data_IF_634806179145
#
_entry.id   IF_634806179145
#
_cell.length_a   1.000
_cell.length_b   1.000
_cell.length_c   1.000
_cell.angle_alpha   90.00
_cell.angle_beta   90.00
_cell.angle_gamma   90.00
#
_symmetry.space_group_name_H-M   'P 1'
#
loop_
_entity.id
_entity.type
_entity.pdbx_description
1 polymer ?
#
# COMPACT_ATOMS: atom_id res chain seq x y z
N UNK A 1 -39.53 -5.03 -97.67
CA UNK A 1 -39.03 -4.04 -95.74
C UNK A 1 -37.83 -4.78 -96.00
N UNK A 2 -37.05 -3.78 -95.37
CA UNK A 2 -35.78 -4.92 -94.87
C UNK A 2 -35.41 -4.33 -93.42
N UNK A 3 -34.98 -5.66 -92.63
CA UNK A 3 -34.96 -5.57 -91.38
C UNK A 3 -33.24 -5.77 -91.35
N UNK A 4 -32.43 -4.59 -90.67
CA UNK A 4 -30.86 -4.51 -90.41
C UNK A 4 -31.18 -5.12 -89.19
N UNK A 5 -30.35 -6.17 -88.71
CA UNK A 5 -30.05 -6.56 -87.77
C UNK A 5 -28.38 -6.09 -86.94
N UNK A 6 -28.98 -5.37 -86.12
CA UNK A 6 -27.60 -4.40 -85.36
C UNK A 6 -26.80 -5.11 -84.67
N UNK A 7 -25.61 -5.74 -85.02
CA UNK A 7 -24.39 -5.93 -84.36
C UNK A 7 -24.64 -5.20 -82.95
N UNK A 8 -24.03 -5.34 -81.88
CA UNK A 8 -23.72 -5.03 -80.73
C UNK A 8 -22.19 -5.65 -80.50
N UNK A 9 -21.03 -4.96 -80.83
CA UNK A 9 -19.59 -5.23 -80.66
C UNK A 9 -19.30 -5.32 -79.01
N UNK A 10 -19.05 -6.38 -78.30
CA UNK A 10 -18.96 -6.47 -77.12
C UNK A 10 -17.32 -6.79 -77.19
N UNK A 11 -16.90 -5.55 -76.94
CA UNK A 11 -15.27 -5.36 -76.49
C UNK A 11 -15.14 -5.93 -75.19
N UNK A 12 -14.08 -7.37 -75.33
CA UNK A 12 -13.74 -8.13 -74.26
C UNK A 12 -12.04 -7.11 -74.20
N UNK A 13 -12.19 -6.76 -73.19
CA UNK A 13 -10.93 -5.85 -72.05
C UNK A 13 -9.64 -7.65 -72.51
N UNK A 14 -8.82 -7.22 -72.87
CA UNK A 14 -8.16 -8.41 -72.54
C UNK A 14 -7.70 -8.13 -71.10
N UNK A 15 -7.61 -9.08 -70.39
CA UNK A 15 -7.54 -8.97 -68.97
C UNK A 15 -5.70 -9.78 -68.99
N UNK A 16 -5.11 -8.32 -68.70
CA UNK A 16 -3.57 -8.63 -68.24
C UNK A 16 -4.01 -9.49 -67.05
N UNK A 17 -2.68 -10.23 -67.10
CA UNK A 17 -2.46 -11.34 -66.35
C UNK A 17 -1.11 -10.73 -65.49
N UNK A 18 -1.10 -10.60 -63.85
CA UNK A 18 -0.20 -9.93 -63.36
C UNK A 18 1.17 -10.96 -63.07
N UNK A 19 2.29 -9.87 -63.09
CA UNK A 19 3.74 -10.87 -63.26
C UNK A 19 3.92 -10.95 -62.21
N UNK A 20 4.60 -12.25 -61.86
CA UNK A 20 5.00 -12.66 -60.50
C UNK A 20 6.00 -11.55 -60.20
N UNK A 21 6.21 -10.88 -60.62
CA UNK A 21 7.31 -10.02 -59.77
C UNK A 21 6.63 -8.90 -59.13
N UNK A 22 5.27 -8.88 -59.76
CA UNK A 22 4.35 -7.45 -58.85
C UNK A 22 3.59 -8.66 -57.53
N UNK A 23 3.61 -9.69 -57.58
CA UNK A 23 3.01 -10.32 -56.89
C UNK A 23 4.36 -10.33 -55.38
N UNK A 24 5.38 -10.65 -55.94
CA UNK A 24 6.22 -11.25 -55.00
C UNK A 24 6.47 -9.16 -54.22
N UNK A 25 6.33 -7.95 -55.13
CA UNK A 25 6.43 -6.40 -54.85
C UNK A 25 5.52 -6.62 -53.64
N UNK A 26 4.07 -6.46 -54.21
CA UNK A 26 2.66 -6.95 -53.68
C UNK A 26 3.44 -7.68 -51.73
N UNK A 27 3.64 -8.58 -51.85
CA UNK A 27 4.16 -9.39 -50.38
C UNK A 27 4.68 -8.76 -49.50
N UNK A 28 5.88 -8.50 -50.18
CA UNK A 28 7.11 -7.78 -49.82
C UNK A 28 6.69 -6.61 -48.68
N UNK A 29 6.10 -5.82 -49.69
CA UNK A 29 5.71 -4.06 -48.93
C UNK A 29 4.40 -4.65 -48.28
N UNK A 30 3.73 -5.66 -48.23
CA UNK A 30 2.41 -6.03 -47.01
C UNK A 30 3.18 -6.37 -45.55
N UNK A 31 3.95 -7.67 -46.04
CA UNK A 31 4.83 -7.82 -45.03
C UNK A 31 5.70 -7.34 -44.23
N UNK A 32 6.26 -5.84 -45.02
CA UNK A 32 6.77 -4.99 -44.17
C UNK A 32 5.75 -4.08 -43.64
N UNK A 33 5.07 -3.33 -43.95
CA UNK A 33 3.35 -3.21 -43.32
C UNK A 33 3.00 -3.60 -42.23
N UNK A 34 3.09 -5.06 -42.04
CA UNK A 34 2.05 -5.86 -41.04
C UNK A 34 3.53 -5.86 -39.83
N UNK A 35 4.61 -5.87 -40.82
CA UNK A 35 5.93 -5.98 -39.40
C UNK A 35 5.74 -4.53 -38.60
N UNK A 36 5.37 -3.63 -38.91
CA UNK A 36 5.78 -2.22 -38.27
C UNK A 36 4.64 -1.77 -37.95
N UNK A 37 3.26 -2.39 -38.12
CA UNK A 37 1.58 -2.21 -37.35
C UNK A 37 2.33 -3.21 -35.96
N UNK A 38 2.81 -4.53 -36.08
CA UNK A 38 2.80 -5.24 -34.70
C UNK A 38 3.64 -4.65 -34.13
N UNK A 39 4.77 -4.24 -34.44
CA UNK A 39 5.80 -3.37 -33.31
C UNK A 39 5.41 -2.48 -32.67
N UNK A 40 4.12 -1.62 -33.53
CA UNK A 40 3.60 -0.15 -32.69
C UNK A 40 2.41 -0.97 -31.52
N UNK A 41 2.02 -1.79 -32.03
CA UNK A 41 0.81 -2.97 -31.19
C UNK A 41 1.44 -3.52 -30.27
N UNK A 42 2.73 -4.10 -30.26
CA UNK A 42 3.40 -4.86 -28.76
C UNK A 42 3.95 -3.27 -27.66
N UNK A 43 4.92 -2.58 -28.81
CA UNK A 43 4.95 -1.35 -27.74
C UNK A 43 3.99 -0.44 -26.57
N UNK A 44 2.74 -0.41 -27.61
CA UNK A 44 1.52 0.31 -27.03
C UNK A 44 1.44 -0.52 -25.75
N UNK A 45 0.78 -2.30 -25.95
CA UNK A 45 0.70 -3.18 -25.17
C UNK A 45 1.19 -3.14 -23.96
N UNK A 46 2.85 -3.00 -23.97
CA UNK A 46 4.00 -2.77 -23.36
C UNK A 46 3.53 -1.25 -21.93
N UNK A 47 3.26 -0.22 -22.76
CA UNK A 47 2.92 0.69 -22.06
C UNK A 47 1.94 1.01 -21.37
N UNK A 48 0.81 0.26 -22.15
CA UNK A 48 -0.49 0.72 -21.59
C UNK A 48 -0.12 -0.70 -20.60
N UNK A 49 0.33 -1.66 -20.05
CA UNK A 49 0.73 -2.25 -18.78
C UNK A 49 1.38 -1.59 -17.72
N UNK A 50 2.33 -0.70 -18.24
CA UNK A 50 3.05 0.17 -17.59
C UNK A 50 2.46 1.30 -16.55
N UNK A 51 1.78 1.48 -17.42
CA UNK A 51 0.45 2.98 -17.05
C UNK A 51 -0.70 2.01 -15.83
N UNK A 52 -0.77 1.16 -16.31
CA UNK A 52 -1.73 0.52 -15.38
C UNK A 52 -1.43 0.16 -14.08
N UNK A 53 0.06 -0.47 -14.08
CA UNK A 53 0.84 -0.59 -12.50
C UNK A 53 1.62 0.10 -11.98
N UNK A 54 1.72 1.25 -12.74
CA UNK A 54 2.00 2.44 -11.96
C UNK A 54 0.70 2.90 -10.85
N UNK A 55 -0.45 3.13 -12.04
CA UNK A 55 -1.83 3.47 -11.47
C UNK A 55 -2.26 2.75 -10.15
N UNK A 56 -2.00 1.65 -10.09
CA UNK A 56 -2.17 0.11 -9.24
C UNK A 56 -2.19 0.80 -8.24
N UNK A 57 -0.26 1.15 -8.33
CA UNK A 57 0.91 1.50 -7.35
C UNK A 57 0.45 2.88 -6.84
N UNK A 58 0.08 3.71 -7.29
CA UNK A 58 -0.16 5.19 -6.99
C UNK A 58 -1.39 5.25 -5.97
N UNK A 59 -2.44 4.49 -6.33
CA UNK A 59 -4.01 4.27 -5.88
C UNK A 59 -3.62 3.43 -4.58
N UNK A 60 -2.65 2.11 -4.58
CA UNK A 60 -2.73 1.63 -3.23
C UNK A 60 -1.98 2.25 -2.44
N UNK A 61 -0.86 3.10 -2.91
CA UNK A 61 0.09 3.64 -1.68
C UNK A 61 -0.74 5.22 -1.00
N UNK A 62 -1.36 5.49 -2.02
CA UNK A 62 -2.41 6.66 -1.04
C UNK A 62 -3.02 6.15 -0.19
N UNK A 63 -4.07 4.79 -0.58
CA UNK A 63 -5.04 4.54 0.48
C UNK A 63 -4.60 3.80 1.46
N UNK A 64 -3.33 2.69 1.64
CA UNK A 64 -2.45 3.06 2.77
C UNK A 64 -1.94 3.89 3.58
N UNK A 65 -1.52 5.04 3.05
CA UNK A 65 -1.44 5.97 3.94
C UNK A 65 -2.21 6.59 4.58
N UNK A 66 -3.32 7.06 3.80
CA UNK A 66 -4.80 7.83 4.32
C UNK A 66 -4.94 6.58 5.41
N UNK A 67 -5.18 5.64 5.46
CA UNK A 67 -5.79 4.36 6.38
C UNK A 67 -4.94 4.55 7.65
N UNK A 68 -3.26 4.17 7.02
CA UNK A 68 -2.19 4.35 8.56
C UNK A 68 -2.03 5.31 9.28
N UNK A 69 -2.11 6.22 8.65
CA UNK A 69 -2.22 7.61 9.43
C UNK A 69 -2.78 8.11 9.35
N UNK A 70 -4.86 7.53 9.24
CA UNK A 70 -5.84 7.73 10.27
C UNK A 70 -5.83 6.59 11.82
N UNK A 71 -4.90 5.39 11.57
CA UNK A 71 -5.03 4.76 12.46
C UNK A 71 -3.72 5.33 13.58
N UNK A 72 -2.90 5.86 13.34
CA UNK A 72 -1.79 6.51 14.35
C UNK A 72 -1.98 8.04 15.07
N UNK A 73 -3.02 8.45 14.36
CA UNK A 73 -3.23 9.72 14.79
C UNK A 73 -4.45 9.08 15.80
N UNK A 74 -4.99 8.26 16.15
CA UNK A 74 -5.53 7.39 17.23
C UNK A 74 -4.91 6.91 18.26
N UNK A 75 -3.53 6.80 18.11
CA UNK A 75 -2.38 6.22 19.25
C UNK A 75 -2.62 7.27 20.79
N UNK A 76 -2.76 6.50 21.40
CA UNK A 76 -3.24 7.31 22.48
C UNK A 76 -4.26 7.89 22.91
N UNK A 77 -5.29 7.72 22.00
CA UNK A 77 -6.64 8.44 22.59
C UNK A 77 -7.36 7.76 23.52
N UNK A 78 -7.79 8.73 24.26
CA UNK A 78 -8.73 7.72 25.83
C UNK A 78 -10.10 9.02 25.61
N UNK A 79 -11.20 8.17 25.84
CA UNK A 79 -12.24 9.11 26.27
C UNK A 79 -12.24 10.01 27.10
N UNK A 80 -12.86 11.36 26.46
CA UNK A 80 -12.25 12.29 27.23
C UNK A 80 -13.23 12.38 29.03
N UNK A 81 -12.54 13.52 29.85
CA UNK A 81 -13.27 13.57 30.97
C UNK A 81 -14.99 13.78 31.06
N UNK A 82 -15.57 12.92 31.60
CA UNK A 82 -17.17 13.18 31.17
C UNK A 82 -17.98 12.59 30.93
N UNK A 83 -17.35 11.40 30.44
CA UNK A 83 -18.40 10.40 29.26
C UNK A 83 -18.41 8.65 30.48
N UNK A 84 -17.66 9.24 31.53
CA UNK A 84 -17.71 8.23 32.47
C UNK A 84 -17.03 8.58 33.92
N UNK A 85 -17.74 8.17 34.80
CA UNK A 85 -17.65 8.18 36.21
C UNK A 85 -16.35 7.91 36.76
N UNK A 86 -15.69 6.66 36.57
CA UNK A 86 -14.64 5.97 36.76
C UNK A 86 -13.15 6.42 35.49
N UNK A 87 -13.04 6.99 36.41
CA UNK A 87 -11.61 7.98 35.93
C UNK A 87 -10.48 7.06 36.00
N UNK A 88 -9.82 5.62 34.82
CA UNK A 88 -8.92 5.00 34.97
C UNK A 88 -7.67 5.61 34.53
N UNK A 89 -6.70 5.78 36.16
CA UNK A 89 -5.49 6.51 35.35
C UNK A 89 -4.26 6.38 34.51
N UNK A 90 -3.87 7.39 33.82
CA UNK A 90 -3.40 7.16 32.21
C UNK A 90 -2.26 5.94 32.37
N UNK A 91 -1.57 5.72 33.62
CA UNK A 91 -0.37 4.68 33.91
C UNK A 91 -1.12 3.26 34.08
N UNK A 92 -2.80 3.31 33.82
CA UNK A 92 -3.66 2.27 34.19
C UNK A 92 -3.85 1.46 33.01
N UNK A 93 -4.58 2.92 32.09
CA UNK A 93 -4.28 2.11 30.85
C UNK A 93 -3.09 2.11 29.86
N UNK A 94 -2.23 2.61 29.71
CA UNK A 94 -0.70 2.81 29.28
C UNK A 94 0.32 2.22 30.18
N UNK A 95 0.41 1.43 30.76
CA UNK A 95 1.38 1.36 31.66
C UNK A 95 2.56 1.55 30.85
N UNK A 96 3.73 2.18 31.74
CA UNK A 96 4.99 2.22 30.68
C UNK A 96 5.46 0.57 30.06
N UNK A 97 5.20 -0.17 30.84
CA UNK A 97 5.93 -1.91 29.90
C UNK A 97 4.47 -1.51 28.48
N UNK A 98 3.53 -1.37 28.57
CA UNK A 98 2.75 -1.62 26.94
C UNK A 98 2.32 -0.04 26.78
N UNK A 99 3.12 0.94 25.78
CA UNK A 99 2.91 2.02 25.40
C UNK A 99 1.88 2.10 24.88
N UNK A 100 1.34 3.19 24.54
CA UNK A 100 0.15 3.47 23.47
C UNK A 100 0.59 3.16 21.70
N UNK A 101 2.07 3.04 21.60
CA UNK A 101 2.45 2.62 20.21
C UNK A 101 3.69 1.92 20.76
N UNK A 102 4.13 0.95 19.76
CA UNK A 102 5.04 -0.09 19.81
C UNK A 102 5.35 -0.57 18.45
N UNK A 103 6.27 -1.67 18.64
CA UNK A 103 6.75 -2.86 17.42
C UNK A 103 7.78 -3.49 17.87
N UNK A 104 7.89 -4.16 16.74
CA UNK A 104 9.33 -5.09 16.08
C UNK A 104 10.55 -4.58 15.50
N UNK A 105 11.30 -4.38 15.19
CA UNK A 105 12.28 -4.20 13.99
C UNK A 105 13.03 -5.41 13.53
N UNK A 106 13.04 -5.50 12.18
CA UNK A 106 13.63 -6.75 11.57
C UNK A 106 12.86 -8.17 12.16
N UNK A 107 11.90 -8.33 13.22
CA UNK A 107 11.46 -9.72 12.89
C UNK A 107 10.25 -10.60 12.40
N UNK A 108 10.10 -9.46 11.46
CA UNK A 108 8.77 -9.93 10.27
C UNK A 108 9.37 -10.01 9.20
N UNK A 109 8.30 -10.70 7.73
CA UNK A 109 8.80 -11.66 6.34
C UNK A 109 10.07 -10.05 6.02
N UNK A 110 10.77 -10.81 5.10
CA UNK A 110 11.82 -9.80 4.70
C UNK A 110 12.49 -8.89 5.88
N UNK A 111 12.76 -9.17 6.86
CA UNK A 111 13.63 -8.34 7.74
C UNK A 111 12.29 -6.62 7.56
N UNK A 112 10.59 -7.63 7.81
CA UNK A 112 9.96 -5.77 8.00
C UNK A 112 9.54 -6.09 9.53
N UNK A 113 9.10 -4.65 10.11
CA UNK A 113 8.87 -5.02 11.38
C UNK A 113 7.37 -4.93 11.43
N UNK A 114 7.10 -4.40 12.62
CA UNK A 114 5.62 -4.79 13.20
C UNK A 114 5.69 -3.33 13.47
N UNK A 115 4.39 -3.04 13.83
CA UNK A 115 3.49 -1.48 14.29
C UNK A 115 2.40 -1.88 15.28
N UNK A 116 2.31 -1.44 16.14
CA UNK A 116 1.28 -1.64 18.06
C UNK A 116 0.72 -0.36 17.79
N UNK A 117 -0.62 -0.17 17.81
CA UNK A 117 -1.28 0.88 18.24
C UNK A 117 -1.90 0.69 19.17
N UNK A 118 -2.15 1.45 20.35
CA UNK A 118 -3.39 1.27 21.49
C UNK A 118 -3.90 2.51 21.44
N UNK A 119 -5.39 2.17 21.75
CA UNK A 119 -5.62 3.56 21.69
C UNK A 119 -7.28 2.81 22.89
N UNK A 120 -8.11 3.41 23.05
CA UNK A 120 -9.90 3.60 23.58
C UNK A 120 -10.38 4.11 22.68
N UNK A 121 -11.64 3.20 22.94
CA UNK A 121 -12.81 3.62 22.07
C UNK A 121 -13.67 5.00 22.52
N UNK A 122 -15.13 5.02 22.36
CA UNK A 122 -15.95 6.51 22.12
C UNK A 122 -17.27 5.83 22.89
N UNK A 123 -18.35 6.52 23.68
CA UNK A 123 -19.44 5.90 23.64
C UNK A 123 -19.72 6.31 25.55
N UNK A 124 -21.21 5.78 25.71
CA UNK A 124 -21.65 6.88 26.73
C UNK A 124 -21.57 5.83 27.93
N UNK A 125 -20.72 4.79 27.83
CA UNK A 125 -20.41 3.27 29.05
C UNK A 125 -20.09 1.55 27.75
N UNK A 126 -20.22 1.27 28.61
CA UNK A 126 -20.11 -0.41 28.35
C UNK A 126 -20.92 -0.96 27.45
N UNK A 127 -20.65 -1.41 25.95
CA UNK A 127 -21.15 -2.05 25.20
C UNK A 127 -22.12 -1.33 24.29
N UNK A 128 -21.82 0.06 24.74
CA UNK A 128 -22.69 1.64 24.04
C UNK A 128 -21.95 2.47 22.93
N UNK A 129 -20.91 1.68 22.14
CA UNK A 129 -20.13 2.56 21.45
C UNK A 129 -21.36 3.69 20.75
N UNK A 130 -20.19 4.66 20.57
CA UNK A 130 -20.85 6.18 19.46
C UNK A 130 -20.32 5.67 18.16
N UNK A 131 -19.72 4.67 17.55
CA UNK A 131 -19.28 4.45 16.10
C UNK A 131 -18.31 5.58 15.96
N UNK A 132 -17.79 6.39 16.41
CA UNK A 132 -17.20 7.57 16.05
C UNK A 132 -15.28 6.98 15.92
N UNK A 133 -15.54 5.75 16.55
CA UNK A 133 -13.53 5.31 16.88
C UNK A 133 -14.08 4.04 17.05
N UNK A 134 -13.40 2.99 15.56
CA UNK A 134 -13.67 2.02 15.55
C UNK A 134 -11.78 1.75 15.64
N UNK A 135 -12.07 0.03 15.95
CA UNK A 135 -10.78 -0.82 15.48
C UNK A 135 -10.60 -1.13 13.78
N UNK A 136 -9.77 -1.75 13.17
CA UNK A 136 -8.78 -1.51 12.09
C UNK A 136 -9.99 -2.59 11.07
N UNK A 137 -10.61 -3.14 12.16
CA UNK A 137 -11.70 -4.44 11.46
C UNK A 137 -12.92 -2.90 10.93
N UNK A 138 -13.00 -2.13 11.44
CA UNK A 138 -14.50 -1.43 11.34
C UNK A 138 -15.73 -1.86 12.47
N UNK A 139 -15.02 -2.46 13.65
CA UNK A 139 -15.92 -2.31 14.60
C UNK A 139 -15.88 -1.27 15.83
N UNK A 140 -16.99 -0.73 16.01
CA UNK A 140 -16.82 0.28 16.78
C UNK A 140 -16.02 -0.01 18.45
N UNK A 141 -15.91 0.85 19.06
CA UNK A 141 -14.78 0.56 20.42
C UNK A 141 -15.76 1.29 21.73
N UNK A 142 -15.82 0.44 22.04
CA UNK A 142 -16.77 1.31 23.85
C UNK A 142 -15.71 2.08 24.00
N UNK A 143 -16.13 2.87 25.03
CA UNK A 143 -15.43 4.03 26.15
C UNK A 143 -14.99 3.17 26.73
N UNK A 144 -13.77 3.39 27.47
CA UNK A 144 -12.59 2.78 28.56
C UNK A 144 -12.12 1.67 27.89
N UNK A 145 -12.89 0.98 27.08
CA UNK A 145 -11.96 -0.27 26.38
C UNK A 145 -10.90 0.19 25.18
N UNK A 146 -9.83 -0.77 25.39
CA UNK A 146 -8.56 -0.50 24.75
C UNK A 146 -8.39 -1.55 23.90
N UNK A 147 -7.78 -0.93 22.95
CA UNK A 147 -7.74 -1.67 21.30
C UNK A 147 -6.58 -1.90 20.95
N UNK A 148 -6.43 -3.26 20.60
CA UNK A 148 -4.98 -2.57 20.22
C UNK A 148 -4.59 -3.20 18.50
N UNK A 149 -4.56 -2.57 17.66
CA UNK A 149 -4.33 -2.56 16.25
C UNK A 149 -2.90 -3.14 16.14
N UNK A 150 -2.18 -3.88 15.21
CA UNK A 150 -1.16 -4.60 14.98
C UNK A 150 -0.77 -4.81 13.68
N UNK A 151 -0.50 -4.02 13.09
CA UNK A 151 0.21 -3.72 11.86
C UNK A 151 1.53 -4.82 11.29
N UNK A 152 1.52 -6.08 10.46
CA UNK A 152 2.48 -7.01 10.19
C UNK A 152 2.55 -7.41 8.65
N UNK A 153 3.67 -7.78 8.14
CA UNK A 153 3.36 -8.65 6.85
C UNK A 153 3.22 -9.48 6.66
N UNK A 154 2.43 -10.53 5.56
CA UNK A 154 2.19 -11.79 6.08
C UNK A 154 3.49 -12.95 4.74
N UNK A 155 3.53 -14.22 4.74
CA UNK A 155 4.26 -14.55 3.82
C UNK A 155 3.79 -13.96 2.21
N UNK A 156 2.95 -13.82 2.13
CA UNK A 156 2.12 -13.75 0.76
C UNK A 156 2.15 -12.54 0.08
N UNK A 157 3.07 -11.36 1.15
CA UNK A 157 3.56 -10.42 0.59
C UNK A 157 1.97 -9.24 0.92
N UNK A 158 1.10 -9.60 2.04
CA UNK A 158 -0.22 -8.63 2.31
C UNK A 158 0.34 -8.15 3.52
N UNK A 159 -0.26 -7.11 3.83
CA UNK A 159 0.04 -5.89 4.84
C UNK A 159 -1.38 -6.56 5.12
N UNK A 160 -1.15 -7.12 6.54
CA UNK A 160 -2.46 -7.11 7.57
C UNK A 160 -2.78 -6.11 8.65
N UNK A 161 -3.74 -6.08 9.33
CA UNK A 161 -4.03 -5.72 10.57
C UNK A 161 -5.07 -6.88 11.31
N UNK A 162 -4.08 -7.23 12.54
CA UNK A 162 -4.66 -7.73 13.51
C UNK A 162 -5.16 -6.94 14.93
N UNK A 163 -6.73 -6.88 15.05
CA UNK A 163 -7.58 -5.91 15.91
C UNK A 163 -8.26 -6.95 17.34
N UNK A 164 -6.79 -6.62 18.34
CA UNK A 164 -8.12 -6.93 19.39
C UNK A 164 -8.46 -6.19 20.40
N UNK A 165 -9.78 -6.24 20.39
CA UNK A 165 -10.63 -6.01 21.01
C UNK A 165 -11.58 -6.32 21.71
N UNK A 166 -11.42 -6.60 23.38
CA UNK A 166 -11.76 -7.50 24.19
C UNK A 166 -13.56 -7.48 24.17
N UNK A 167 -14.05 -6.44 23.98
CA UNK A 167 -15.54 -6.44 23.76
C UNK A 167 -16.07 -7.20 22.68
N UNK A 168 -15.49 -7.18 21.79
CA UNK A 168 -15.71 -7.78 20.31
C UNK A 168 -16.59 -9.20 19.95
N UNK A 169 -17.27 -9.20 19.48
CA UNK A 169 -17.54 -10.65 19.44
C UNK A 169 -16.42 -11.76 19.12
N UNK A 170 -15.46 -11.40 18.35
CA UNK A 170 -14.25 -11.28 17.73
C UNK A 170 -13.26 -11.20 18.10
N UNK A 171 -12.49 -11.20 19.83
CA UNK A 171 -12.01 -10.36 20.23
C UNK A 171 -10.51 -9.90 20.13
N UNK A 172 -10.14 -11.37 19.17
CA UNK A 172 -8.52 -11.34 18.50
C UNK A 172 -8.96 -11.66 16.98
N UNK A 173 -9.07 -11.09 16.08
CA UNK A 173 -9.26 -10.75 14.49
C UNK A 173 -8.28 -10.11 13.36
N UNK A 174 -8.10 -10.63 12.46
CA UNK A 174 -7.10 -10.31 11.55
C UNK A 174 -7.73 -9.77 9.96
N UNK A 175 -7.70 -8.75 9.36
CA UNK A 175 -7.83 -8.66 8.18
C UNK A 175 -6.87 -8.24 6.92
N UNK A 176 -6.58 -8.49 6.09
CA UNK A 176 -5.77 -8.32 5.00
C UNK A 176 -6.32 -6.66 4.55
N UNK A 177 -5.48 -5.81 4.52
CA UNK A 177 -5.56 -4.19 4.05
C UNK A 177 -4.97 -4.04 2.88
N UNK A 178 -4.38 -4.78 2.15
CA UNK A 178 -3.83 -4.84 1.08
C UNK A 178 -2.57 -6.02 0.42
N UNK A 179 -2.36 -5.97 -0.30
CA UNK A 179 -1.60 -6.87 -1.14
C UNK A 179 -0.67 -6.06 -1.61
N UNK A 180 0.68 -6.73 -1.91
CA UNK A 180 1.80 -6.42 -3.44
C UNK A 180 2.62 -5.89 -2.08
N UNK A 181 2.85 -6.06 -0.75
CA UNK A 181 4.05 -4.92 -0.02
C UNK A 181 5.00 -6.28 0.44
N UNK A 182 6.21 -5.62 0.00
CA UNK A 182 7.38 -6.40 -0.01
C UNK A 182 7.72 -6.08 1.01
N UNK A 183 8.19 -5.42 2.02
CA UNK A 183 8.85 -4.54 2.86
C UNK A 183 8.19 -3.36 3.24
N UNK A 184 8.49 -3.58 4.96
CA UNK A 184 7.37 -2.63 5.82
C UNK A 184 8.93 -2.32 7.35
N UNK A 185 9.11 -0.96 7.52
CA UNK A 185 10.25 -0.51 7.89
C UNK A 185 9.29 0.60 8.81
N UNK A 186 9.82 0.85 10.45
CA UNK A 186 9.07 1.81 10.90
C UNK A 186 10.23 2.13 11.74
N UNK A 187 10.47 3.76 12.16
CA UNK A 187 10.67 4.39 12.86
C UNK A 187 10.32 5.15 13.66
N UNK A 188 10.83 5.19 15.23
CA UNK A 188 9.69 5.82 16.21
C UNK A 188 10.70 7.24 16.40
N UNK A 189 10.23 8.47 15.91
CA UNK A 189 10.60 9.69 16.35
C UNK A 189 10.29 10.30 18.32
N UNK A 190 11.58 9.88 18.41
CA UNK A 190 11.84 10.11 20.46
C UNK A 190 12.44 11.83 20.36
N UNK A 191 11.32 12.50 21.63
CA UNK A 191 12.02 13.62 21.94
C UNK A 191 12.63 13.62 23.38
N UNK A 192 13.76 13.82 23.41
CA UNK A 192 14.73 13.60 24.16
C UNK A 192 15.12 15.19 24.83
N UNK A 193 14.31 16.07 24.62
CA UNK A 193 14.62 17.80 24.81
C UNK A 193 12.98 18.04 26.51
N UNK A 194 12.45 17.67 25.82
CA UNK A 194 11.05 18.09 26.31
C UNK A 194 10.02 19.37 25.44
N UNK A 195 10.85 19.07 24.50
CA UNK A 195 10.04 20.37 23.51
C UNK A 195 8.49 19.98 22.70
N UNK A 196 8.41 18.82 22.79
CA UNK A 196 7.47 17.88 21.72
C UNK A 196 7.91 17.83 20.05
N UNK A 197 9.16 17.90 20.29
CA UNK A 197 9.22 17.36 18.93
C UNK A 197 10.40 16.36 18.65
N UNK A 198 10.48 15.52 17.61
CA UNK A 198 11.16 14.61 17.60
C UNK A 198 12.62 14.82 17.16
N UNK A 199 13.58 14.64 18.24
CA UNK A 199 15.11 14.79 18.01
C UNK A 199 15.88 13.44 17.48
N UNK A 200 15.35 12.69 17.37
CA UNK A 200 15.55 11.37 16.48
C UNK A 200 14.72 10.67 16.17
N UNK A 201 15.07 9.97 15.48
CA UNK A 201 14.48 8.70 14.82
C UNK A 201 14.92 7.03 14.95
N UNK A 202 14.44 6.44 15.26
CA UNK A 202 15.08 5.13 16.04
C UNK A 202 14.13 3.83 15.57
N UNK A 203 14.91 2.69 15.89
CA UNK A 203 13.88 1.74 15.27
C UNK A 203 13.54 1.09 16.80
N UNK A 204 12.15 0.14 16.62
CA UNK A 204 11.84 -0.19 18.07
C UNK A 204 12.86 -1.21 18.87
N UNK A 205 13.79 -1.82 18.59
CA UNK A 205 14.67 -2.29 19.29
C UNK A 205 16.33 -1.29 19.39
N UNK A 206 16.16 -0.16 19.49
CA UNK A 206 17.20 0.65 20.15
C UNK A 206 17.18 0.61 22.07
N UNK A 207 18.00 0.14 21.98
CA UNK A 207 18.04 -0.05 23.35
C UNK A 207 17.99 1.09 24.62
N UNK A 208 18.23 2.43 24.24
CA UNK A 208 17.82 3.59 24.93
C UNK A 208 16.28 4.33 24.54
N UNK A 209 15.88 3.92 23.67
CA UNK A 209 14.33 4.88 23.34
C UNK A 209 13.47 4.51 24.33
N UNK A 210 13.42 5.67 24.77
CA UNK A 210 12.03 5.52 25.42
C UNK A 210 10.45 5.76 24.81
N UNK A 211 9.78 4.62 25.27
CA UNK A 211 8.84 5.02 24.27
C UNK A 211 8.05 5.96 24.99
N UNK A 212 7.77 6.48 26.48
CA UNK A 212 6.62 7.19 26.78
C UNK A 212 7.23 8.99 25.82
N UNK A 213 8.64 9.05 24.99
CA UNK A 213 8.94 10.18 24.65
C UNK A 213 8.91 10.01 22.95
N UNK A 214 8.06 8.99 23.02
CA UNK A 214 7.23 8.84 21.58
C UNK A 214 6.70 10.09 20.89
N UNK A 215 7.19 10.71 20.23
CA UNK A 215 6.40 12.05 19.57
C UNK A 215 5.80 11.76 17.93
N UNK A 216 6.51 11.59 17.19
CA UNK A 216 6.06 10.36 15.95
C UNK A 216 6.83 9.00 15.11
N UNK A 217 6.29 8.89 14.45
CA UNK A 217 6.19 7.71 13.55
C UNK A 217 6.82 8.38 12.49
N UNK A 218 7.83 7.23 11.53
CA UNK A 218 8.33 7.27 10.59
C UNK A 218 8.41 6.03 9.54
N UNK A 219 7.88 5.84 8.52
CA UNK A 219 7.32 4.50 8.02
C UNK A 219 8.04 4.64 6.61
N UNK A 220 8.01 3.58 6.50
CA UNK A 220 8.26 3.16 4.93
C UNK A 220 8.07 1.90 4.20
N UNK A 221 7.19 1.80 3.00
CA UNK A 221 7.27 0.71 2.39
C UNK A 221 7.18 0.63 1.43
N UNK A 222 7.61 -0.76 1.01
CA UNK A 222 8.04 -1.17 -0.25
C UNK A 222 6.91 -1.97 -1.34
N UNK A 223 6.14 -1.10 -1.93
CA UNK A 223 4.81 -1.37 -3.14
C UNK A 223 5.73 -2.18 -4.18
N UNK A 224 4.64 -3.57 -5.10
CA UNK A 224 4.88 -3.94 -6.01
C UNK A 224 3.71 -4.04 -6.66
N UNK A 225 3.54 -3.71 -8.09
CA UNK A 225 3.10 -4.29 -8.94
C UNK A 225 2.23 -5.50 -8.85
N UNK A 226 0.98 -5.72 -9.63
CA UNK A 226 0.02 -7.06 -8.83
C UNK A 226 1.06 -8.18 -10.10
N UNK A 227 1.35 -7.51 -11.40
CA UNK A 227 1.51 -8.34 -12.77
C UNK A 227 3.05 -7.51 -12.93
N UNK A 228 3.52 -8.58 -13.37
CA UNK A 228 4.96 -8.84 -14.32
C UNK A 228 5.04 -7.82 -15.02
N UNK A 229 4.64 -6.20 -14.89
CA UNK A 229 5.29 -5.32 -16.41
C UNK A 229 6.39 -4.25 -16.34
N UNK A 230 7.11 -4.62 -15.59
CA UNK A 230 8.28 -4.09 -15.90
C UNK A 230 9.31 -4.56 -17.04
N UNK A 231 9.55 -3.74 -17.85
CA UNK A 231 10.48 -4.13 -19.22
C UNK A 231 12.22 -4.29 -18.78
N UNK A 232 12.50 -4.13 -17.52
CA UNK A 232 13.14 -4.34 -16.85
C UNK A 232 14.01 -5.45 -16.13
N UNK A 233 14.82 -6.31 -15.99
CA UNK A 233 15.37 -6.81 -15.39
C UNK A 233 16.41 -6.84 -14.36
N UNK A 234 16.54 -5.29 -14.57
CA UNK A 234 17.75 -4.60 -13.16
C UNK A 234 16.95 -5.19 -11.57
N UNK A 235 18.40 -5.46 -10.98
CA UNK A 235 18.39 -5.56 -9.80
C UNK A 235 18.86 -4.16 -8.27
N UNK A 236 17.65 -3.86 -8.37
CA UNK A 236 17.17 -2.90 -7.57
C UNK A 236 17.20 -2.91 -6.01
N UNK A 237 18.36 -2.43 -5.47
CA UNK A 237 18.62 -2.32 -4.06
C UNK A 237 17.35 -1.25 -3.73
N UNK A 238 16.40 -1.11 -2.39
CA UNK A 238 16.09 -0.26 -1.81
C UNK A 238 16.28 0.65 -0.59
N UNK A 239 16.66 1.51 -0.17
CA UNK A 239 16.92 1.99 1.23
C UNK A 239 16.25 2.42 2.15
N UNK A 240 15.96 1.83 2.86
CA UNK A 240 14.27 2.07 3.67
C UNK A 240 14.65 2.37 5.12
N UNK A 241 14.66 3.56 5.61
CA UNK A 241 15.07 3.93 6.90
C UNK A 241 16.30 3.07 7.68
N UNK A 242 17.40 3.05 7.23
CA UNK A 242 18.07 2.48 7.18
C UNK A 242 18.84 0.72 7.01
N UNK A 243 17.30 0.49 6.84
CA UNK A 243 17.72 -1.41 5.84
C UNK A 243 17.86 -0.88 4.94
N UNK A 244 18.57 -1.70 4.01
CA UNK A 244 18.70 -1.83 2.57
C UNK A 244 17.96 -3.48 2.34
N UNK A 245 16.99 -3.59 1.58
CA UNK A 245 16.03 -4.27 0.94
C UNK A 245 16.30 -4.76 -0.58
N UNK A 246 16.75 -5.97 -1.16
CA UNK A 246 17.00 -5.97 -2.52
C UNK A 246 16.35 -7.47 -2.68
N UNK A 247 15.38 -7.06 -4.08
CA UNK A 247 13.93 -8.03 -4.13
C UNK A 247 14.78 -9.28 -5.05
N UNK A 248 14.19 -10.23 -4.91
CA UNK A 248 14.49 -11.65 -5.99
C UNK A 248 15.07 -11.01 -7.11
N UNK A 249 15.73 -11.27 -7.64
CA UNK A 249 16.77 -10.95 -8.92
C UNK A 249 15.94 -11.53 -10.00
N UNK A 250 15.83 -10.68 -11.15
CA UNK A 250 14.89 -10.56 -12.25
C UNK A 250 13.69 -11.13 -12.62
N UNK A 251 13.04 -10.20 -10.89
CA UNK A 251 11.71 -10.12 -11.31
C UNK A 251 10.92 -9.21 -11.54
N UNK A 252 9.88 -9.24 -13.24
CA UNK A 252 9.73 -7.88 -13.59
C UNK A 252 8.39 -7.49 -13.45
N UNK A 253 8.57 -7.23 -11.63
CA UNK A 253 7.35 -5.88 -10.91
C UNK A 253 8.03 -4.90 -10.80
N UNK A 254 6.83 -3.94 -11.07
CA UNK A 254 7.27 -2.48 -10.76
C UNK A 254 7.33 -2.41 -9.18
N UNK A 255 7.72 -1.68 -8.59
CA UNK A 255 8.48 -0.82 -7.70
C UNK A 255 8.31 0.14 -6.74
N UNK A 256 7.13 0.84 -6.22
CA UNK A 256 7.25 2.30 -5.60
C UNK A 256 7.85 1.92 -4.15
N UNK A 257 8.67 2.74 -3.91
CA UNK A 257 8.83 3.17 -2.36
C UNK A 257 7.90 4.65 -1.55
N UNK A 258 7.25 4.03 -1.03
CA UNK A 258 6.44 5.10 -0.15
C UNK A 258 7.03 5.18 1.14
N UNK A 259 7.52 6.70 1.36
CA UNK A 259 7.85 7.15 3.09
C UNK A 259 7.18 8.41 3.14
N UNK A 260 6.58 7.88 4.77
CA UNK A 260 6.02 8.92 5.13
C UNK A 260 6.17 9.36 6.61
N UNK A 261 5.77 10.85 7.57
CA UNK A 261 5.63 10.73 8.92
C UNK A 261 4.46 11.36 9.16
N UNK A 262 3.75 10.44 10.48
CA UNK A 262 2.84 11.18 11.26
C UNK A 262 3.36 11.52 12.94
N UNK A 263 3.01 12.14 12.75
CA UNK A 263 2.82 12.81 14.40
C UNK A 263 2.09 12.10 15.33
N UNK A 264 2.19 11.83 16.22
CA UNK A 264 1.31 11.63 17.02
C UNK A 264 0.69 12.65 17.94
N UNK A 265 -0.87 12.64 18.27
CA UNK A 265 -1.68 13.86 18.55
C UNK A 265 -1.84 13.50 20.29
N UNK A 266 -1.97 12.23 20.34
CA UNK A 266 -2.92 12.08 21.61
C UNK A 266 -1.63 11.58 22.95
N UNK A 267 -0.79 12.57 22.74
CA UNK A 267 0.88 12.32 23.94
C UNK A 267 0.27 12.42 25.08
N UNK A 268 0.81 11.01 25.90
CA UNK A 268 0.91 10.90 27.69
C UNK A 268 2.00 12.17 28.14
N UNK A 269 1.06 12.99 28.92
CA UNK A 269 2.00 14.02 29.60
C UNK A 269 3.26 13.27 30.00
N UNK A 270 3.99 13.17 30.34
CA UNK A 270 5.80 13.39 30.90
C UNK A 270 5.81 13.71 32.27
N UNK A 271 5.46 12.64 33.02
CA UNK A 271 5.64 12.79 35.00
C UNK A 271 7.15 13.00 34.91
N UNK A 272 7.15 14.25 35.02
CA UNK A 272 8.58 14.98 36.21
C UNK A 272 9.58 13.60 36.73
#
# INVERSE_FOLDING_TARGET
MKNQKRFLSIHQRKISGFSLLEVFISITISLILLAGVLQIFLNAKTTYNLESGFTQLQETGRFIEQYIVKTIRLAGYRTPQGQSNNFIAITTVFPTTLPFISGSDGSGVNGSDTLVVRYQGSGNGTGTPDGTIVDCLNVPVDANTMVTNTFSLTANLELQCRAQNPNSATPDNTQTLISGVENFQVLYGEDTNGDDAADRYVPANYASLNWANVVSIRLSLLLRSDNQVNPFTENRSFYMLGTTYTPATADRYLRNQLTFTVVLRNLIAKTD
#
